data_IF_629501663277
#
_entry.id   IF_629501663277
#
_cell.length_a   1.000
_cell.length_b   1.000
_cell.length_c   1.000
_cell.angle_alpha   90.00
_cell.angle_beta   90.00
_cell.angle_gamma   90.00
#
_symmetry.space_group_name_H-M   'P 1'
#
loop_
_entity.id
_entity.type
_entity.pdbx_description
1 polymer ?
#
# COMPACT_ATOMS: atom_id res chain seq x y z
N UNK A 1 37.82 16.43 -45.94
CA UNK A 1 36.98 14.85 -45.61
C UNK A 1 36.40 14.33 -44.39
N UNK A 2 34.93 13.94 -44.52
CA UNK A 2 33.90 13.86 -43.50
C UNK A 2 34.29 13.63 -42.25
N UNK A 3 33.60 14.24 -41.53
CA UNK A 3 33.24 13.18 -39.93
C UNK A 3 32.32 12.57 -40.25
N UNK A 4 32.30 11.50 -39.07
CA UNK A 4 30.66 11.14 -38.82
C UNK A 4 31.32 9.81 -38.10
N UNK A 5 31.35 10.31 -36.70
CA UNK A 5 31.19 8.66 -35.48
C UNK A 5 29.75 8.43 -34.83
N UNK A 6 28.95 7.40 -35.52
CA UNK A 6 27.79 6.92 -35.24
C UNK A 6 27.64 6.25 -33.63
N UNK A 7 27.75 6.82 -32.88
CA UNK A 7 27.84 6.07 -31.77
C UNK A 7 25.82 5.66 -31.33
N UNK A 8 25.26 4.31 -31.39
CA UNK A 8 24.31 4.06 -31.54
C UNK A 8 24.13 3.50 -30.11
N UNK A 9 23.41 4.10 -29.06
CA UNK A 9 22.67 3.88 -27.81
C UNK A 9 21.56 3.00 -27.97
N UNK A 10 22.18 1.92 -27.38
CA UNK A 10 20.78 0.83 -27.46
C UNK A 10 20.40 0.77 -25.81
N UNK A 11 18.89 1.25 -25.91
CA UNK A 11 18.27 1.33 -24.65
C UNK A 11 18.07 0.19 -24.33
N UNK A 12 18.70 -0.57 -23.46
CA UNK A 12 17.96 -1.90 -22.50
C UNK A 12 17.09 -1.64 -21.91
N UNK A 13 15.84 -1.71 -22.59
CA UNK A 13 14.62 -1.78 -22.01
C UNK A 13 14.51 -2.32 -20.48
N UNK A 14 14.88 -1.86 -19.00
CA UNK A 14 14.53 -2.50 -17.66
C UNK A 14 13.18 -2.53 -17.95
N UNK A 15 12.88 -4.34 -18.27
CA UNK A 15 11.07 -4.57 -17.87
C UNK A 15 11.33 -4.63 -16.27
N UNK A 16 10.50 -3.21 -15.64
CA UNK A 16 10.44 -3.96 -14.04
C UNK A 16 9.21 -5.02 -14.56
N UNK A 17 10.01 -6.47 -13.82
CA UNK A 17 9.67 -7.14 -13.30
C UNK A 17 8.04 -7.11 -12.20
N UNK A 18 7.24 -7.24 -12.20
CA UNK A 18 6.07 -7.00 -11.31
C UNK A 18 6.49 -8.41 -10.53
N UNK A 19 6.94 -8.32 -9.28
CA UNK A 19 6.97 -9.27 -8.31
C UNK A 19 5.28 -10.07 -7.93
N UNK A 20 5.47 -11.18 -9.18
CA UNK A 20 4.18 -12.14 -8.37
C UNK A 20 4.92 -12.26 -6.80
N UNK A 21 4.30 -12.01 -5.94
CA UNK A 21 3.96 -11.47 -4.08
C UNK A 21 3.70 -12.92 -4.00
N UNK A 22 4.82 -13.62 -3.08
CA UNK A 22 4.10 -14.69 -2.41
C UNK A 22 3.19 -14.17 -1.72
N UNK A 23 2.24 -15.03 -1.43
CA UNK A 23 0.58 -14.58 -0.69
C UNK A 23 1.27 -14.95 0.51
N UNK A 24 1.54 -13.22 0.70
CA UNK A 24 1.70 -12.92 2.43
C UNK A 24 0.58 -13.35 3.45
N UNK A 25 1.26 -14.53 3.88
CA UNK A 25 0.18 -15.20 4.89
C UNK A 25 -0.29 -14.34 5.63
N UNK A 26 -1.52 -14.34 5.43
CA UNK A 26 -2.67 -13.25 7.03
C UNK A 26 -3.37 -14.29 7.56
N UNK A 27 -2.90 -15.12 8.78
CA UNK A 27 -2.88 -15.86 9.36
C UNK A 27 -4.76 -15.52 10.15
N UNK A 28 -4.81 -14.27 9.74
CA UNK A 28 -6.34 -13.94 10.42
C UNK A 28 -7.36 -13.01 9.61
N UNK A 29 -8.55 -13.54 9.97
CA UNK A 29 -10.03 -12.81 9.49
C UNK A 29 -10.26 -11.63 9.68
N UNK A 30 -9.31 -10.50 10.08
CA UNK A 30 -9.84 -9.64 11.02
C UNK A 30 -10.32 -8.03 9.72
N UNK A 31 -10.32 -8.41 8.84
CA UNK A 31 -10.92 -7.86 8.07
C UNK A 31 -11.85 -8.60 6.97
N UNK A 32 -12.17 -9.51 7.50
CA UNK A 32 -13.08 -10.07 6.94
C UNK A 32 -14.46 -10.30 7.55
N UNK A 33 -15.42 -9.88 6.22
CA UNK A 33 -16.45 -9.20 6.68
C UNK A 33 -16.44 -7.81 6.84
N UNK A 34 -15.71 -7.20 6.78
CA UNK A 34 -15.89 -6.01 7.16
C UNK A 34 -15.58 -4.96 5.44
N UNK A 35 -16.99 -4.65 5.24
CA UNK A 35 -16.44 -3.42 3.98
C UNK A 35 -16.06 -1.79 4.17
N UNK A 36 -14.97 -1.95 3.49
CA UNK A 36 -14.38 -0.48 3.72
C UNK A 36 -15.37 0.39 3.37
N UNK A 37 -15.26 1.65 3.71
CA UNK A 37 -16.41 2.79 3.92
C UNK A 37 -15.23 3.41 2.29
N UNK A 38 -15.71 3.11 0.80
CA UNK A 38 -15.11 3.11 -0.26
C UNK A 38 -15.40 4.93 -0.32
N UNK A 39 -13.98 5.56 -1.05
CA UNK A 39 -14.49 6.96 -0.67
C UNK A 39 -14.58 7.27 -2.31
N UNK A 40 -15.60 7.84 -3.26
CA UNK A 40 -15.61 7.55 -5.09
C UNK A 40 -14.44 8.10 -5.10
N UNK A 41 -13.58 8.14 -4.70
CA UNK A 41 -12.19 9.20 -5.55
C UNK A 41 -10.82 8.23 -5.86
N UNK A 42 -10.65 8.00 -6.65
CA UNK A 42 -9.47 7.28 -7.11
C UNK A 42 -7.99 8.21 -7.69
N UNK A 43 -6.90 7.38 -7.17
CA UNK A 43 -5.67 8.24 -7.69
C UNK A 43 -4.69 7.17 -8.43
N UNK A 44 -3.93 7.96 -9.26
CA UNK A 44 -2.97 6.94 -10.36
C UNK A 44 -2.16 5.86 -8.98
N UNK A 45 -1.82 4.95 -9.33
CA UNK A 45 -1.53 3.55 -8.98
C UNK A 45 -0.20 4.09 -8.43
N UNK A 46 0.75 4.70 -9.32
CA UNK A 46 2.05 5.19 -8.74
C UNK A 46 2.09 5.89 -7.69
N UNK A 47 1.00 7.12 -7.32
CA UNK A 47 0.72 7.97 -6.84
C UNK A 47 0.51 7.67 -4.81
N UNK A 48 -0.71 6.67 -5.30
CA UNK A 48 -0.58 6.22 -4.12
C UNK A 48 0.45 5.19 -3.39
N UNK A 49 0.87 4.26 -4.22
CA UNK A 49 2.26 3.50 -3.90
C UNK A 49 3.38 4.60 -3.38
N UNK A 50 3.81 5.91 -3.51
CA UNK A 50 4.47 6.54 -3.05
C UNK A 50 3.88 7.34 -1.57
N UNK A 51 2.68 7.66 -1.15
CA UNK A 51 2.19 7.63 0.07
C UNK A 51 2.23 6.55 0.87
N UNK A 52 1.57 5.68 0.00
CA UNK A 52 1.32 3.87 0.67
C UNK A 52 2.90 3.68 1.73
N UNK A 53 4.26 3.56 0.67
CA UNK A 53 5.71 3.38 0.70
C UNK A 53 5.92 4.14 1.73
N UNK A 54 5.59 5.47 1.99
CA UNK A 54 6.14 6.37 2.85
C UNK A 54 5.63 6.19 4.73
N UNK A 55 3.97 5.81 4.33
CA UNK A 55 3.69 5.44 5.66
C UNK A 55 4.13 3.95 6.16
N UNK A 56 4.22 3.03 5.33
CA UNK A 56 4.57 1.47 5.57
C UNK A 56 5.98 1.41 5.99
N UNK A 57 6.81 2.76 5.56
CA UNK A 57 8.42 2.50 5.74
C UNK A 57 8.75 3.28 7.24
N UNK A 58 7.89 3.71 7.88
CA UNK A 58 7.32 4.24 9.34
C UNK A 58 7.06 3.12 10.13
N UNK A 59 7.15 2.02 9.79
CA UNK A 59 6.41 0.99 10.39
C UNK A 59 7.65 -0.27 9.96
N UNK A 60 8.43 -0.10 9.88
CA UNK A 60 9.64 -1.80 9.20
C UNK A 60 8.95 -2.48 9.83
N UNK A 61 8.65 -2.38 11.49
CA UNK A 61 8.48 -4.13 12.31
C UNK A 61 7.11 -3.83 12.79
N UNK A 62 6.61 -4.87 13.03
CA UNK A 62 5.40 -5.40 13.73
C UNK A 62 5.39 -6.50 14.74
N UNK A 63 4.85 -5.83 16.28
CA UNK A 63 5.53 -7.42 17.18
C UNK A 63 4.23 -7.32 17.50
N UNK A 64 3.28 -8.49 17.66
CA UNK A 64 2.05 -8.62 17.95
C UNK A 64 2.00 -8.64 20.08
N UNK A 65 0.69 -8.14 20.41
CA UNK A 65 0.97 -7.66 21.79
C UNK A 65 1.19 -6.12 21.73
N UNK A 66 1.25 -5.60 20.86
CA UNK A 66 2.20 -3.84 20.93
C UNK A 66 1.26 -3.25 20.00
N UNK A 67 0.58 -1.97 20.57
CA UNK A 67 -0.54 -1.04 19.77
C UNK A 67 0.82 0.01 19.32
N UNK A 68 0.25 -0.12 18.19
CA UNK A 68 1.27 1.58 17.67
C UNK A 68 0.65 3.27 17.34
N UNK A 69 1.22 4.05 17.48
CA UNK A 69 0.78 5.29 17.00
C UNK A 69 0.21 5.09 15.90
N UNK A 70 -1.18 6.41 15.13
CA UNK A 70 -1.30 6.15 13.66
C UNK A 70 -0.14 6.92 12.90
N UNK A 71 0.37 6.54 12.15
CA UNK A 71 1.48 6.67 11.13
C UNK A 71 0.61 7.60 9.33
N UNK A 72 1.28 8.70 9.48
CA UNK A 72 0.73 9.04 8.19
C UNK A 72 2.25 8.95 7.00
N UNK A 73 1.62 8.98 5.91
CA UNK A 73 2.37 9.24 4.59
C UNK A 73 1.73 10.27 3.17
N UNK A 74 2.17 11.34 3.12
CA UNK A 74 1.72 12.22 2.35
C UNK A 74 1.93 12.76 0.96
N UNK A 75 1.43 12.69 -0.19
CA UNK A 75 1.68 13.70 -1.38
C UNK A 75 0.38 14.20 -1.07
N UNK A 76 0.67 15.81 -2.66
CA UNK A 76 0.07 16.33 -2.66
C UNK A 76 -1.60 16.29 -2.81
N UNK A 77 -2.59 16.63 -1.86
CA UNK A 77 -3.88 16.48 -1.94
C UNK A 77 -4.45 15.01 -1.36
N UNK A 78 -3.08 14.43 -0.78
CA UNK A 78 -3.72 12.47 -0.26
C UNK A 78 -3.03 12.22 0.79
N UNK A 79 -3.58 11.48 1.59
CA UNK A 79 -2.93 11.19 3.12
C UNK A 79 -3.77 9.81 2.99
N UNK A 80 -2.27 8.59 3.36
CA UNK A 80 -2.50 7.23 3.85
C UNK A 80 -2.33 7.31 5.02
N UNK A 81 -3.18 6.86 5.99
CA UNK A 81 -2.75 6.31 7.73
C UNK A 81 -3.02 4.95 7.67
N UNK A 82 -2.31 4.74 8.74
CA UNK A 82 -2.04 3.32 9.36
C UNK A 82 -2.01 3.62 10.73
N UNK A 83 -2.83 2.85 11.40
CA UNK A 83 -2.24 2.76 12.73
C UNK A 83 -3.04 1.40 13.49
N UNK A 84 -1.78 0.26 13.48
CA UNK A 84 -1.47 -1.49 13.94
C UNK A 84 -1.87 -1.45 14.82
N UNK A 85 -2.99 -2.39 14.76
CA UNK A 85 -3.20 -3.28 16.34
C UNK A 85 -2.35 -3.90 16.75
N UNK A 86 -2.86 -5.07 18.08
CA UNK A 86 -2.05 -5.64 18.43
C UNK A 86 -1.78 -6.92 18.13
N UNK A 87 -2.43 -7.46 16.66
CA UNK A 87 -2.41 -8.62 15.83
C UNK A 87 -1.63 -8.20 14.56
N UNK A 88 -0.97 -7.13 14.22
CA UNK A 88 -0.73 -6.29 13.30
C UNK A 88 -1.20 -6.74 12.07
N UNK A 89 -2.74 -6.11 12.15
CA UNK A 89 -3.21 -6.34 11.25
C UNK A 89 -3.64 -8.29 10.53
N UNK A 90 -3.11 -9.07 11.35
CA UNK A 90 -2.98 -10.75 10.80
C UNK A 90 -1.44 -10.92 10.46
N UNK A 91 -1.26 -9.89 9.83
CA UNK A 91 0.37 -9.90 9.12
C UNK A 91 1.41 -10.96 9.69
N UNK A 92 1.62 -12.12 9.65
CA UNK A 92 2.90 -12.88 10.19
C UNK A 92 3.94 -12.72 10.37
N UNK A 93 4.11 -12.04 8.47
CA UNK A 93 5.83 -12.00 8.57
C UNK A 93 5.49 -10.18 8.12
N UNK A 94 5.53 -9.53 9.03
CA UNK A 94 5.44 -8.47 8.76
C UNK A 94 6.77 -7.45 7.86
N UNK A 95 6.09 -6.62 7.13
CA UNK A 95 7.61 -6.41 6.18
C UNK A 95 6.83 -4.93 5.47
N UNK A 96 7.64 -3.55 4.47
CA UNK A 96 7.31 -2.90 4.00
C UNK A 96 6.06 -3.79 2.89
N UNK A 97 6.63 -4.62 2.21
CA UNK A 97 5.67 -5.35 0.85
C UNK A 97 4.58 -5.64 1.54
N UNK A 98 4.30 -6.15 2.89
CA UNK A 98 3.45 -6.43 3.34
C UNK A 98 2.35 -5.91 3.97
N UNK A 99 3.14 -4.23 4.58
CA UNK A 99 2.19 -3.27 4.93
C UNK A 99 1.68 -2.61 3.63
N UNK A 100 2.64 -2.34 2.32
CA UNK A 100 1.61 -1.82 0.94
C UNK A 100 0.64 -2.20 0.99
N UNK A 101 0.67 -4.50 0.30
CA UNK A 101 -0.36 -4.77 0.10
C UNK A 101 -1.52 -5.23 1.29
N UNK A 102 -1.18 -4.44 2.59
CA UNK A 102 -2.85 -4.22 3.42
C UNK A 102 -3.14 -3.35 2.69
N UNK A 103 -2.95 -2.48 2.04
CA UNK A 103 -3.82 -0.98 1.57
C UNK A 103 -4.89 -1.40 0.65
N UNK A 104 -3.83 -2.26 -0.02
CA UNK A 104 -4.25 -2.63 -1.49
C UNK A 104 -5.39 -4.23 -1.68
N UNK A 105 -5.30 -4.93 -0.55
CA UNK A 105 -6.22 -5.73 -0.31
C UNK A 105 -7.25 -5.56 0.48
N UNK A 106 -7.04 -4.30 1.85
CA UNK A 106 -8.24 -4.02 2.42
C UNK A 106 -8.92 -2.49 2.72
N UNK A 107 -8.28 -2.21 1.35
CA UNK A 107 -9.49 -0.52 0.47
C UNK A 107 -9.50 -0.98 -0.92
N UNK A 108 -8.23 -0.86 -2.04
CA UNK A 108 -8.36 -1.08 -3.40
C UNK A 108 -9.66 -2.22 -3.89
N UNK A 109 -9.02 -3.12 -3.16
CA UNK A 109 -9.69 -5.00 -3.69
C UNK A 109 -10.81 -5.07 -3.48
N UNK A 110 -11.09 -4.18 -2.23
CA UNK A 110 -12.23 -4.18 -1.49
C UNK A 110 -13.19 -3.35 -2.18
N UNK A 111 -12.82 -1.88 -2.73
CA UNK A 111 -13.54 -1.27 -3.34
C UNK A 111 -13.99 -0.87 -5.25
N UNK A 112 -13.25 -2.34 -5.32
CA UNK A 112 -13.83 -2.37 -6.95
C UNK A 112 -12.69 -2.10 -7.79
N UNK A 113 -11.30 -2.67 -7.22
CA UNK A 113 -9.73 -2.57 -8.41
C UNK A 113 -10.32 -2.23 -9.58
N UNK A 114 -9.67 -1.14 -10.24
CA UNK A 114 -9.32 -1.12 -11.62
C UNK A 114 -7.95 -0.22 -11.85
N UNK A 115 -7.34 -1.10 -12.79
CA UNK A 115 -6.17 -1.04 -13.46
C UNK A 115 -5.88 0.52 -13.76
N UNK A 116 -4.56 0.50 -12.65
CA UNK A 116 -4.01 1.89 -13.11
C UNK A 116 -4.40 2.77 -11.76
N UNK A 117 -5.18 2.57 -10.80
CA UNK A 117 -5.88 3.29 -10.40
C UNK A 117 -5.97 2.88 -8.60
N UNK A 118 -5.70 3.45 -7.65
CA UNK A 118 -5.93 3.14 -6.28
C UNK A 118 -7.60 4.04 -6.06
N UNK A 119 -8.50 2.82 -5.70
CA UNK A 119 -9.19 3.82 -4.67
C UNK A 119 -9.37 3.72 -3.39
N UNK A 120 -9.89 5.01 -2.76
CA UNK A 120 -9.62 5.58 -1.43
C UNK A 120 -10.51 5.41 -0.49
N UNK A 121 -10.83 5.13 0.49
CA UNK A 121 -11.41 4.47 1.30
C UNK A 121 -10.81 4.53 3.22
N UNK A 122 -11.41 3.78 4.03
CA UNK A 122 -10.88 3.82 5.20
C UNK A 122 -11.63 2.02 5.84
N UNK A 123 -11.16 1.53 6.54
CA UNK A 123 -11.29 0.54 7.32
C UNK A 123 -10.55 0.24 8.60
N UNK A 124 -11.48 0.04 9.93
CA UNK A 124 -10.95 -0.33 10.99
C UNK A 124 -11.25 -2.01 11.12
N UNK A 125 -10.04 -2.97 11.54
CA UNK A 125 -10.23 -4.49 11.57
C UNK A 125 -11.21 -4.37 13.09
N UNK A 126 -11.84 -5.74 13.11
CA UNK A 126 -12.64 -6.26 14.28
C UNK A 126 -11.64 -6.56 15.12
N UNK A 127 -10.69 -6.99 15.36
CA UNK A 127 -10.22 -8.00 16.08
C UNK A 127 -9.10 -7.51 16.90
N UNK A 128 -8.06 -6.69 16.39
CA UNK A 128 -7.19 -6.00 16.96
C UNK A 128 -6.67 -4.26 16.83
N UNK A 129 -8.16 -3.86 16.10
CA UNK A 129 -8.18 -2.39 16.00
C UNK A 129 -7.17 -1.67 15.15
N UNK A 130 -6.52 -2.53 14.06
CA UNK A 130 -6.04 -2.21 13.02
C UNK A 130 -6.56 -1.36 12.01
N UNK A 131 -6.26 0.05 11.71
CA UNK A 131 -6.95 1.09 11.05
C UNK A 131 -5.79 1.48 9.83
N UNK A 132 -7.01 1.31 8.62
CA UNK A 132 -6.09 1.53 7.52
C UNK A 132 -6.78 2.26 6.87
N UNK A 133 -6.06 3.78 6.10
CA UNK A 133 -7.13 4.54 5.32
C UNK A 133 -6.43 5.41 4.32
N UNK A 134 -7.07 5.88 3.07
CA UNK A 134 -5.93 6.55 2.29
C UNK A 134 -7.37 7.64 1.46
N UNK A 135 -7.30 8.76 1.80
CA UNK A 135 -8.10 9.52 2.09
C UNK A 135 -7.61 11.46 1.30
N UNK A 136 -8.28 12.36 1.22
CA UNK A 136 -7.69 13.72 0.54
C UNK A 136 -8.06 14.15 2.14
N UNK A 137 -6.80 14.90 1.87
CA UNK A 137 -6.03 15.97 3.40
C UNK A 137 -4.48 15.95 3.42
N UNK A 138 -3.70 15.92 2.22
CA UNK A 138 -2.35 16.20 1.92
C UNK A 138 -1.91 17.59 2.54
#
# INVERSE_FOLDING_TARGET
MQFSITTVLAFTGLAVALPSNPLFSRDNTCFDGKTPACLRFEIETSLANQAITSVCSQVPTCVSGTTYTAVQGKIPGYTATLTLGNQCAGVTEWSLDACTQLFWDVLDAACGHTDGVFHTGYVRSACDDTFVSFNLGG
#
